data_IF_179036697754
#
_entry.id   IF_179036697754
#
_cell.length_a   1.000
_cell.length_b   1.000
_cell.length_c   1.000
_cell.angle_alpha   90.00
_cell.angle_beta   90.00
_cell.angle_gamma   90.00
#
_symmetry.space_group_name_H-M   'P 1'
#
loop_
_entity.id
_entity.type
_entity.pdbx_description
1 polymer ?
#
# COMPACT_ATOMS: atom_id res chain seq x y z
N UNK A 1 24.76 8.97 30.35
CA UNK A 1 23.89 9.40 30.89
C UNK A 1 23.12 10.56 29.95
N UNK A 2 24.17 11.24 28.98
CA UNK A 2 23.13 11.85 28.15
C UNK A 2 22.99 11.84 26.91
N UNK A 3 24.29 11.04 26.36
CA UNK A 3 24.15 10.24 25.27
C UNK A 3 23.12 9.06 24.97
N UNK A 4 22.76 8.82 25.68
CA UNK A 4 21.44 7.63 26.09
C UNK A 4 20.01 8.34 26.25
N UNK A 5 19.85 9.41 26.98
CA UNK A 5 18.91 10.16 26.72
C UNK A 5 18.55 10.64 25.49
N UNK A 6 19.56 11.13 24.49
CA UNK A 6 19.54 11.72 23.47
C UNK A 6 19.25 10.34 22.07
N UNK A 7 19.84 8.90 22.06
CA UNK A 7 19.77 7.78 21.76
C UNK A 7 17.76 7.67 22.12
N UNK A 8 17.44 7.65 23.23
CA UNK A 8 16.26 7.64 23.30
C UNK A 8 14.80 8.44 22.50
N UNK A 9 15.33 9.25 22.87
CA UNK A 9 14.91 10.61 22.17
C UNK A 9 14.77 10.61 20.52
N UNK A 10 15.48 9.87 19.80
CA UNK A 10 15.67 9.76 18.53
C UNK A 10 14.82 8.14 18.10
N UNK A 11 14.67 7.50 19.02
CA UNK A 11 13.93 6.10 19.05
C UNK A 11 12.42 6.46 18.97
N UNK A 12 12.32 7.57 19.79
CA UNK A 12 10.79 7.96 20.09
C UNK A 12 10.15 8.78 18.79
N UNK A 13 11.08 9.61 18.70
CA UNK A 13 11.08 10.28 17.71
C UNK A 13 10.51 9.68 15.50
N UNK A 14 11.26 8.49 15.80
CA UNK A 14 11.58 7.76 14.71
C UNK A 14 9.90 7.35 15.07
N UNK A 15 9.76 6.14 16.10
CA UNK A 15 7.93 5.73 16.24
C UNK A 15 7.56 6.82 16.09
N UNK A 16 6.96 7.73 16.29
CA UNK A 16 6.59 8.76 16.07
C UNK A 16 5.96 8.81 14.71
N UNK A 17 7.12 9.10 13.79
CA UNK A 17 7.46 9.20 12.33
C UNK A 17 6.64 7.87 11.45
N UNK A 18 7.26 6.74 11.92
CA UNK A 18 6.65 5.69 11.31
C UNK A 18 5.22 5.43 12.26
N UNK A 19 4.01 5.88 12.88
CA UNK A 19 3.12 6.05 13.50
C UNK A 19 2.40 7.19 12.47
N UNK A 20 2.76 7.93 11.75
CA UNK A 20 2.35 9.20 11.27
C UNK A 20 2.86 8.38 10.04
N UNK A 21 3.15 7.95 9.57
CA UNK A 21 3.02 6.93 8.35
C UNK A 21 1.95 5.99 7.62
N UNK A 22 2.11 5.26 8.84
CA UNK A 22 1.25 4.24 9.24
C UNK A 22 -0.01 4.76 9.27
N UNK A 23 -0.73 5.78 9.62
CA UNK A 23 -1.60 6.69 9.84
C UNK A 23 -2.34 7.34 9.21
N UNK A 24 -1.13 8.06 7.88
CA UNK A 24 -1.24 8.57 6.64
C UNK A 24 -1.43 7.58 5.87
N UNK A 25 -1.08 6.55 5.72
CA UNK A 25 -2.09 5.40 5.14
C UNK A 25 -3.56 5.26 5.03
N UNK A 26 -4.12 5.92 5.59
CA UNK A 26 -5.66 5.80 5.83
C UNK A 26 -6.11 4.97 4.66
N UNK A 27 -5.53 5.01 3.87
CA UNK A 27 -6.32 3.90 3.03
C UNK A 27 -5.39 3.42 1.72
N UNK A 28 -4.08 2.66 1.68
CA UNK A 28 -3.65 2.11 1.06
C UNK A 28 -4.60 1.37 -0.27
N UNK A 29 -5.36 0.74 -0.07
CA UNK A 29 -6.45 0.12 -1.31
C UNK A 29 -6.95 1.44 -2.06
N UNK A 30 -7.26 2.57 -1.52
CA UNK A 30 -8.28 3.81 -2.30
C UNK A 30 -6.47 4.52 -3.34
N UNK A 31 -5.42 4.31 -2.93
CA UNK A 31 -4.51 4.84 -3.91
C UNK A 31 -3.87 3.72 -4.48
N UNK A 32 -4.04 2.44 -4.58
CA UNK A 32 -3.45 1.10 -5.36
C UNK A 32 -4.85 1.88 -6.72
N UNK A 33 -5.53 1.79 -6.27
CA UNK A 33 -7.29 1.23 -6.85
C UNK A 33 -7.12 2.77 -8.18
N UNK A 34 -6.33 4.29 -7.84
CA UNK A 34 -6.29 5.24 -8.19
C UNK A 34 -5.44 5.16 -9.45
N UNK A 35 -4.18 4.47 -8.90
CA UNK A 35 -3.20 4.04 -9.53
C UNK A 35 -3.42 3.32 -10.68
N UNK A 36 -4.11 2.06 -10.64
CA UNK A 36 -4.73 0.93 -11.73
C UNK A 36 -6.11 1.54 -12.45
N UNK A 37 -6.67 2.58 -12.02
CA UNK A 37 -7.68 3.24 -13.19
C UNK A 37 -6.81 4.34 -13.85
N UNK A 38 -5.83 5.09 -13.64
CA UNK A 38 -4.60 5.88 -14.02
C UNK A 38 -3.90 5.01 -15.00
N UNK A 39 -3.35 4.01 -14.62
CA UNK A 39 -3.09 3.30 -15.57
C UNK A 39 -3.72 2.30 -16.96
N UNK A 40 -4.79 2.36 -16.72
CA UNK A 40 -6.05 1.55 -17.03
C UNK A 40 -6.26 2.83 -18.09
N UNK A 41 -6.55 4.15 -18.01
CA UNK A 41 -6.58 4.93 -19.12
C UNK A 41 -5.23 5.09 -19.72
N UNK A 42 -4.38 5.23 -19.19
CA UNK A 42 -2.92 5.80 -20.12
C UNK A 42 -2.69 4.59 -21.42
N UNK A 43 -3.33 3.49 -20.43
CA UNK A 43 -3.09 2.33 -21.74
C UNK A 43 -3.99 2.27 -22.56
N UNK A 44 -5.15 2.25 -22.40
CA UNK A 44 -6.33 2.74 -23.38
C UNK A 44 -6.83 1.17 -22.88
N UNK A 45 -6.61 0.24 -22.16
CA UNK A 45 -7.04 -0.89 -21.41
C UNK A 45 -8.28 -1.28 -21.12
N UNK A 46 -8.78 -2.24 -21.77
CA UNK A 46 -10.35 -2.58 -21.13
C UNK A 46 -10.45 -2.86 -19.28
N UNK A 47 -9.28 -3.26 -18.91
CA UNK A 47 -9.60 -3.87 -17.95
C UNK A 47 -7.85 -3.44 -17.48
N UNK A 48 -8.14 -3.39 -15.91
CA UNK A 48 -6.88 -3.10 -15.06
C UNK A 48 -6.73 -4.43 -13.70
N UNK A 49 -5.72 -4.63 -13.47
CA UNK A 49 -5.64 -5.72 -12.11
C UNK A 49 -4.09 -5.54 -11.34
N UNK A 50 -4.25 -5.24 -9.85
CA UNK A 50 -2.97 -5.41 -9.12
C UNK A 50 -2.90 -7.21 -8.06
N UNK A 51 -1.86 -7.64 -8.32
CA UNK A 51 -1.95 -8.75 -7.44
C UNK A 51 -0.54 -8.47 -6.40
N UNK A 52 -0.83 -8.76 -5.25
CA UNK A 52 0.05 -8.84 -4.08
C UNK A 52 0.41 -10.36 -3.88
N UNK A 53 1.63 -9.98 -3.62
CA UNK A 53 2.58 -11.28 -3.78
C UNK A 53 2.37 -11.24 -2.07
N UNK A 54 1.65 -12.47 -1.36
CA UNK A 54 1.96 -12.75 -0.06
C UNK A 54 2.93 -13.93 0.45
N UNK A 55 4.28 -13.47 0.72
CA UNK A 55 5.80 -14.27 1.07
C UNK A 55 4.95 -15.32 1.66
N UNK A 56 4.57 -15.39 2.83
CA UNK A 56 3.77 -16.50 4.33
C UNK A 56 3.32 -18.03 3.12
N UNK A 57 2.12 -17.40 2.61
CA UNK A 57 1.28 -18.32 1.77
C UNK A 57 1.82 -18.69 0.52
N UNK A 58 2.79 -18.08 -0.10
CA UNK A 58 3.62 -18.11 -1.62
C UNK A 58 2.54 -18.35 -2.49
N UNK A 59 1.48 -16.94 -2.50
CA UNK A 59 0.49 -16.51 -3.28
C UNK A 59 0.24 -15.53 -3.83
N UNK A 60 -0.52 -15.31 -4.84
CA UNK A 60 -0.61 -13.69 -5.25
C UNK A 60 -2.26 -13.83 -5.11
N UNK A 61 -2.59 -12.86 -4.24
CA UNK A 61 -3.75 -12.32 -4.39
C UNK A 61 -4.09 -10.83 -4.63
N UNK A 62 -5.84 -10.45 -5.20
CA UNK A 62 -6.15 -9.66 -5.88
C UNK A 62 -6.44 -8.87 -4.82
N UNK A 63 -5.62 -7.54 -4.88
CA UNK A 63 -6.16 -6.38 -4.41
C UNK A 63 -7.24 -5.58 -4.81
N UNK A 64 -6.74 -5.48 -6.44
CA UNK A 64 -7.71 -4.28 -6.87
C UNK A 64 -7.80 -5.28 -8.60
N UNK A 65 -9.25 -5.31 -8.63
CA UNK A 65 -9.81 -5.83 -9.85
C UNK A 65 -10.76 -4.99 -10.60
N UNK A 66 -10.36 -4.19 -11.39
CA UNK A 66 -11.43 -3.47 -12.01
C UNK A 66 -11.67 -4.04 -14.15
N UNK A 67 -12.81 -4.46 -13.80
CA UNK A 67 -13.24 -5.20 -15.01
C UNK A 67 -15.10 -5.54 -14.40
N UNK A 68 -15.94 -5.25 -15.86
CA UNK A 68 -17.16 -5.83 -15.66
C UNK A 68 -17.23 -7.56 -15.12
N UNK A 69 -17.96 -8.39 -14.68
CA UNK A 69 -17.69 -9.35 -13.89
C UNK A 69 -17.88 -10.48 -14.98
N UNK A 70 -17.33 -11.23 -15.41
CA UNK A 70 -17.87 -12.35 -16.31
C UNK A 70 -19.01 -13.05 -15.49
N UNK A 71 -20.37 -12.95 -16.60
CA UNK A 71 -21.51 -13.90 -16.05
C UNK A 71 -20.82 -15.67 -16.68
N UNK A 72 -19.88 -15.82 -15.37
CA UNK A 72 -20.32 -17.40 -15.74
C UNK A 72 -21.26 -18.00 -15.52
#
# INVERSE_FOLDING_TARGET
MRQDLNSLKKQIKTLYKVNEFIASIGNLHHLLKLIMEESKKALCAETSSLMIYDPENKELFFEVALGKKGKG
#
